data_IF_907366746805
#
_entry.id   IF_907366746805
#
_cell.length_a   1.000
_cell.length_b   1.000
_cell.length_c   1.000
_cell.angle_alpha   90.00
_cell.angle_beta   90.00
_cell.angle_gamma   90.00
#
_symmetry.space_group_name_H-M   'P 1'
#
loop_
_entity.id
_entity.type
_entity.pdbx_description
1 polymer ?
#
# COMPACT_ATOMS: atom_id res chain seq x y z
N UNK A 1 -41.53 -30.09 -28.17
CA UNK A 1 -41.16 -28.62 -27.78
C UNK A 1 -39.70 -28.61 -28.64
N UNK A 2 -39.89 -27.46 -29.40
CA UNK A 2 -38.66 -27.04 -30.48
C UNK A 2 -38.81 -25.45 -30.41
N UNK A 3 -37.94 -24.95 -30.00
CA UNK A 3 -36.99 -23.39 -30.62
C UNK A 3 -35.50 -23.72 -30.18
N UNK A 4 -34.93 -22.83 -31.56
CA UNK A 4 -33.74 -23.13 -32.39
C UNK A 4 -32.42 -22.89 -32.02
N UNK A 5 -31.26 -23.38 -32.95
CA UNK A 5 -30.05 -22.71 -33.24
C UNK A 5 -30.08 -21.40 -33.84
N UNK A 6 -28.87 -20.86 -33.45
CA UNK A 6 -27.93 -19.68 -34.80
C UNK A 6 -26.65 -19.46 -33.69
N UNK A 7 -25.68 -20.34 -33.97
CA UNK A 7 -24.12 -20.06 -35.45
C UNK A 7 -23.97 -18.68 -35.42
N UNK A 8 -22.40 -18.92 -35.45
CA UNK A 8 -21.30 -17.47 -36.19
C UNK A 8 -20.68 -17.42 -34.96
N UNK A 9 -18.98 -17.69 -34.78
CA UNK A 9 -18.04 -17.44 -35.91
C UNK A 9 -17.65 -15.82 -35.93
N UNK A 10 -16.49 -15.81 -35.57
CA UNK A 10 -15.33 -14.78 -36.17
C UNK A 10 -15.92 -13.34 -36.58
N UNK A 11 -14.75 -12.72 -34.90
CA UNK A 11 -14.61 -11.44 -35.30
C UNK A 11 -13.34 -11.23 -34.07
N UNK A 12 -12.29 -12.08 -34.18
CA UNK A 12 -10.92 -10.51 -34.18
C UNK A 12 -9.98 -11.26 -34.10
N UNK A 13 -9.70 -11.73 -36.02
CA UNK A 13 -8.05 -11.74 -36.20
C UNK A 13 -7.82 -10.68 -37.29
N UNK A 14 -7.75 -9.45 -35.98
CA UNK A 14 -6.73 -8.00 -36.57
C UNK A 14 -6.02 -7.85 -35.58
N UNK A 15 -4.83 -8.98 -35.69
CA UNK A 15 -3.82 -8.25 -35.13
C UNK A 15 -2.28 -9.51 -35.51
N UNK A 16 -2.68 -9.96 -36.82
CA UNK A 16 -1.45 -10.43 -37.75
C UNK A 16 -1.75 -9.77 -38.74
N UNK A 17 -0.23 -9.09 -39.40
CA UNK A 17 0.18 -8.68 -40.14
C UNK A 17 -0.06 -6.61 -40.44
N UNK A 18 0.94 -6.18 -39.99
CA UNK A 18 1.16 -5.19 -41.44
C UNK A 18 2.19 -4.08 -40.11
N UNK A 19 3.68 -3.51 -40.97
CA UNK A 19 4.68 -2.41 -40.20
C UNK A 19 5.66 -3.63 -39.14
N UNK A 20 6.15 -4.47 -39.53
CA UNK A 20 7.21 -3.85 -40.96
C UNK A 20 8.21 -2.43 -40.57
N UNK A 21 9.52 -3.15 -40.08
CA UNK A 21 10.39 -2.72 -40.47
C UNK A 21 11.68 -1.00 -39.67
N UNK A 22 13.07 -0.82 -39.45
CA UNK A 22 13.71 -0.26 -39.13
C UNK A 22 13.17 0.82 -37.62
N UNK A 23 14.04 0.47 -36.63
CA UNK A 23 15.72 0.74 -36.58
C UNK A 23 16.85 -0.13 -35.45
N UNK A 24 17.81 -0.32 -36.31
CA UNK A 24 19.11 -1.03 -35.75
C UNK A 24 19.65 0.19 -34.55
N UNK A 25 20.05 0.53 -33.66
CA UNK A 25 20.45 1.11 -33.23
C UNK A 25 21.32 0.33 -32.53
N UNK A 26 22.66 -0.31 -33.17
CA UNK A 26 23.91 -0.65 -32.68
C UNK A 26 24.53 0.97 -31.90
N UNK A 27 24.27 0.32 -30.30
CA UNK A 27 24.99 0.95 -29.37
C UNK A 27 26.01 -0.23 -28.74
N UNK A 28 26.72 -0.29 -29.05
CA UNK A 28 28.37 -1.28 -28.17
C UNK A 28 28.43 -0.29 -26.69
N UNK A 29 28.50 -0.74 -26.27
CA UNK A 29 29.00 -0.29 -24.57
C UNK A 29 29.30 -1.06 -23.13
N UNK A 30 30.50 -1.91 -23.91
CA UNK A 30 31.34 -2.42 -22.39
C UNK A 30 31.02 -2.53 -20.78
N UNK A 31 30.86 -3.88 -20.39
CA UNK A 31 31.01 -4.06 -19.02
C UNK A 31 30.49 -5.75 -18.67
N UNK A 32 31.78 -6.22 -17.74
CA UNK A 32 32.01 -7.70 -18.00
C UNK A 32 31.52 -8.09 -17.24
N UNK A 33 30.99 -9.41 -17.58
CA UNK A 33 30.96 -11.01 -16.67
C UNK A 33 31.17 -11.21 -14.92
N UNK A 34 30.48 -12.00 -13.97
CA UNK A 34 30.19 -13.18 -14.47
C UNK A 34 29.30 -13.89 -12.91
N UNK A 35 28.07 -14.41 -13.38
CA UNK A 35 28.20 -16.10 -12.69
C UNK A 35 27.76 -16.28 -11.21
N UNK A 36 26.57 -16.47 -10.78
CA UNK A 36 26.10 -17.08 -9.61
C UNK A 36 26.93 -17.87 -8.87
N UNK A 37 26.95 -18.44 -7.39
CA UNK A 37 26.21 -19.03 -6.65
C UNK A 37 25.95 -18.55 -5.13
N UNK A 38 24.34 -19.53 -5.20
CA UNK A 38 24.15 -19.21 -3.65
C UNK A 38 24.43 -19.14 -2.17
N UNK A 39 23.84 -18.51 -1.11
CA UNK A 39 23.44 -18.68 0.21
C UNK A 39 22.18 -18.30 0.35
N UNK A 40 21.17 -18.94 0.30
CA UNK A 40 20.14 -18.39 1.18
C UNK A 40 19.62 -19.28 2.16
N UNK A 41 20.04 -18.77 3.48
CA UNK A 41 19.17 -19.21 4.87
C UNK A 41 17.93 -18.47 4.62
N UNK A 42 17.00 -18.95 4.47
CA UNK A 42 15.60 -18.43 4.33
C UNK A 42 15.14 -18.44 6.21
N UNK A 43 14.66 -17.23 6.99
CA UNK A 43 14.04 -17.79 8.16
C UNK A 43 13.84 -15.93 8.10
N UNK A 44 12.47 -15.61 7.47
CA UNK A 44 11.21 -14.91 8.54
C UNK A 44 10.61 -14.48 7.04
N UNK A 45 9.24 -15.02 7.26
CA UNK A 45 8.14 -14.74 5.87
C UNK A 45 7.77 -14.05 6.34
N UNK A 46 8.31 -12.35 5.75
CA UNK A 46 7.29 -10.99 5.87
C UNK A 46 6.75 -11.47 4.21
N UNK A 47 5.48 -11.82 4.45
CA UNK A 47 4.55 -12.24 2.77
C UNK A 47 4.31 -10.35 2.22
N UNK A 48 5.52 -10.24 1.05
CA UNK A 48 5.30 -9.04 0.62
C UNK A 48 4.55 -9.02 -0.73
N UNK A 49 3.09 -9.40 -0.16
CA UNK A 49 1.93 -9.57 -1.26
C UNK A 49 1.49 -8.07 -0.91
N UNK A 50 1.31 -7.34 -0.80
CA UNK A 50 0.67 -6.24 -1.12
C UNK A 50 1.06 -4.50 -1.30
N UNK A 51 2.50 -4.75 -1.54
CA UNK A 51 3.11 -3.26 -2.25
C UNK A 51 3.18 -3.42 -2.74
N UNK A 52 2.15 -3.15 -3.85
CA UNK A 52 1.82 -2.44 -5.35
C UNK A 52 1.23 -1.28 -4.95
N UNK A 53 2.11 -0.17 -5.14
CA UNK A 53 1.58 0.83 -5.08
C UNK A 53 0.85 1.20 -6.47
N UNK A 54 -0.31 1.36 -6.45
CA UNK A 54 -1.13 1.49 -7.98
C UNK A 54 -0.99 3.24 -7.85
N UNK A 55 -0.84 3.38 -8.81
CA UNK A 55 -0.33 5.02 -8.91
C UNK A 55 -1.84 4.99 -9.66
N UNK A 56 -2.99 5.25 -9.53
CA UNK A 56 -3.94 5.73 -10.08
C UNK A 56 -4.00 7.61 -10.66
N UNK A 57 -3.42 7.64 -11.77
CA UNK A 57 -3.04 8.91 -12.67
C UNK A 57 -4.36 9.76 -12.43
N UNK A 58 -4.91 10.34 -11.42
CA UNK A 58 -6.10 11.51 -11.48
C UNK A 58 -5.47 12.01 -9.67
N UNK A 59 -4.91 13.65 -10.52
CA UNK A 59 -4.06 14.07 -9.32
C UNK A 59 -5.39 14.44 -8.33
N UNK A 60 -6.30 13.90 -8.02
CA UNK A 60 -7.14 14.39 -5.84
C UNK A 60 -6.08 13.90 -4.94
N UNK A 61 -5.70 15.02 -4.68
CA UNK A 61 -5.05 14.95 -3.29
C UNK A 61 -5.83 13.56 -2.41
N UNK A 62 -5.44 12.49 -2.30
CA UNK A 62 -6.06 11.26 -0.92
C UNK A 62 -5.72 11.72 0.17
N UNK A 63 -7.25 11.98 0.71
CA UNK A 63 -7.10 12.32 2.65
C UNK A 63 -6.58 11.73 3.17
N UNK A 64 -5.61 11.99 4.20
CA UNK A 64 -4.38 11.38 4.60
C UNK A 64 -4.87 11.36 6.38
N UNK A 65 -5.11 10.24 6.81
CA UNK A 65 -5.84 9.77 8.68
C UNK A 65 -4.75 9.03 9.11
N UNK A 66 -4.52 8.63 10.23
CA UNK A 66 -3.67 8.10 11.45
C UNK A 66 -4.30 7.40 11.98
N UNK A 67 -3.98 6.54 12.72
CA UNK A 67 -4.78 5.40 14.12
C UNK A 67 -3.67 5.07 14.56
N UNK A 68 -3.08 5.43 16.13
CA UNK A 68 -2.41 5.49 16.94
C UNK A 68 -3.11 4.96 17.90
N UNK A 69 -2.35 3.62 18.19
CA UNK A 69 -2.61 2.60 19.38
C UNK A 69 -1.44 3.36 20.68
N UNK A 70 -2.22 2.49 21.68
CA UNK A 70 -1.49 2.48 22.83
C UNK A 70 -0.04 2.10 22.82
N UNK A 71 0.03 0.91 22.39
CA UNK A 71 1.41 -0.24 22.29
C UNK A 71 1.27 -1.26 21.10
N UNK A 72 2.36 -1.93 20.87
CA UNK A 72 1.99 -3.52 20.00
C UNK A 72 1.22 -3.97 20.89
N UNK A 73 0.50 -4.37 20.35
CA UNK A 73 -0.52 -5.99 20.37
C UNK A 73 -1.09 -6.39 19.89
N UNK A 74 -1.31 -7.62 19.63
CA UNK A 74 -1.88 -8.34 18.52
C UNK A 74 -2.98 -7.83 18.77
N UNK A 75 -4.38 -7.66 18.97
CA UNK A 75 -5.07 -6.92 19.46
C UNK A 75 -5.44 -6.18 18.54
N UNK A 76 -4.48 -5.24 18.27
CA UNK A 76 -4.48 -4.24 17.17
C UNK A 76 -4.55 -4.68 15.81
N UNK A 77 -4.31 -6.04 15.53
CA UNK A 77 -3.84 -6.71 14.44
C UNK A 77 -5.62 -6.23 13.03
N UNK A 78 -7.08 -6.52 13.79
CA UNK A 78 -8.20 -7.00 13.27
C UNK A 78 -8.30 -5.21 12.95
N UNK A 79 -7.93 -4.36 13.83
CA UNK A 79 -8.20 -2.57 13.87
C UNK A 79 -7.18 -1.81 12.49
N UNK A 80 -5.86 -2.90 12.06
CA UNK A 80 -4.84 -2.53 11.38
C UNK A 80 -5.42 -3.16 9.89
N UNK A 81 -6.21 -4.34 10.13
CA UNK A 81 -7.13 -4.89 8.73
C UNK A 81 -8.16 -3.82 8.43
N UNK A 82 -8.64 -3.50 9.28
CA UNK A 82 -9.91 -2.57 8.83
C UNK A 82 -9.58 -1.48 8.22
N UNK A 83 -8.64 -0.52 8.66
CA UNK A 83 -7.61 0.54 8.14
C UNK A 83 -7.55 0.22 6.69
N UNK A 84 -6.98 -1.22 6.26
CA UNK A 84 -6.13 -1.15 5.41
C UNK A 84 -7.70 -1.39 4.38
N UNK A 85 -8.43 -1.86 4.52
CA UNK A 85 -9.93 -2.39 3.92
C UNK A 85 -10.59 -1.26 3.84
N UNK A 86 -10.34 -0.16 4.77
CA UNK A 86 -11.20 1.47 4.84
C UNK A 86 -10.24 1.98 3.43
N UNK A 87 -8.81 2.00 4.03
CA UNK A 87 -8.05 2.76 2.79
C UNK A 87 -8.93 2.55 1.57
N UNK A 88 -8.39 1.50 0.97
CA UNK A 88 -9.20 0.79 -0.44
C UNK A 88 -10.47 1.07 -0.46
N UNK A 89 -11.44 1.17 0.30
CA UNK A 89 -13.22 1.31 0.07
C UNK A 89 -13.20 2.57 0.18
N UNK A 90 -12.56 3.45 0.48
CA UNK A 90 -12.93 5.25 1.09
C UNK A 90 -12.00 5.79 -0.44
N UNK A 91 -10.53 5.12 -0.28
CA UNK A 91 -9.66 5.71 -1.53
C UNK A 91 -8.63 6.69 -0.63
N UNK A 92 -8.52 6.64 0.51
CA UNK A 92 -7.98 7.45 1.68
C UNK A 92 -6.56 6.98 1.91
N UNK A 93 -5.62 7.36 2.35
CA UNK A 93 -4.36 6.81 2.74
C UNK A 93 -4.58 6.79 4.98
N UNK A 94 -4.31 5.38 5.09
CA UNK A 94 -4.27 4.95 6.71
C UNK A 94 -2.78 5.24 6.98
N UNK A 95 -2.00 5.99 7.76
CA UNK A 95 -0.88 5.49 8.68
C UNK A 95 -1.11 4.89 9.78
N UNK A 96 -1.32 3.78 10.15
CA UNK A 96 -0.82 2.75 11.50
C UNK A 96 0.29 2.95 12.44
N UNK A 97 -0.04 3.75 13.53
CA UNK A 97 1.40 4.08 14.36
C UNK A 97 1.22 3.32 15.87
N UNK A 98 2.04 2.15 15.89
CA UNK A 98 2.37 1.09 17.21
C UNK A 98 2.94 1.65 18.11
N UNK A 99 3.24 2.59 19.11
CA UNK A 99 4.26 2.61 20.13
C UNK A 99 5.00 1.39 20.44
N UNK A 100 6.25 1.14 20.12
CA UNK A 100 7.07 -0.10 21.08
C UNK A 100 7.29 -0.14 22.55
N UNK A 101 6.94 1.56 23.42
CA UNK A 101 6.91 0.92 24.52
C UNK A 101 5.26 2.36 24.98
N UNK A 102 4.69 1.52 26.13
CA UNK A 102 4.06 2.49 26.96
C UNK A 102 4.13 3.78 27.33
N UNK A 103 4.06 4.97 27.14
CA UNK A 103 4.67 5.69 27.19
C UNK A 103 3.61 7.06 26.57
N UNK A 104 2.97 7.83 27.46
CA UNK A 104 1.94 8.62 27.05
C UNK A 104 2.95 10.08 26.46
N UNK A 105 4.01 10.07 26.81
CA UNK A 105 4.90 11.04 26.30
C UNK A 105 5.10 10.83 24.72
N UNK A 106 5.63 10.11 24.92
CA UNK A 106 5.95 9.32 23.45
C UNK A 106 5.12 9.51 22.53
N UNK A 107 3.55 8.90 23.00
CA UNK A 107 2.23 9.12 21.90
C UNK A 107 2.10 10.16 21.61
N UNK A 108 2.46 11.17 22.28
CA UNK A 108 2.18 12.87 22.60
C UNK A 108 2.93 13.28 21.11
N UNK A 109 4.21 12.76 21.49
CA UNK A 109 5.31 13.08 20.50
C UNK A 109 5.14 12.74 18.70
N UNK A 110 4.46 10.99 19.00
CA UNK A 110 4.36 10.58 17.61
C UNK A 110 3.05 11.10 16.95
N UNK A 111 1.81 12.06 17.66
CA UNK A 111 0.88 12.69 17.32
C UNK A 111 1.00 14.20 16.68
N UNK A 112 2.18 14.52 17.18
CA UNK A 112 2.87 16.24 17.06
C UNK A 112 3.53 15.69 15.82
N UNK A 113 4.45 15.11 15.58
CA UNK A 113 5.14 14.48 14.42
C UNK A 113 3.82 14.03 13.09
N UNK A 114 2.75 13.50 12.97
CA UNK A 114 1.60 12.93 12.27
C UNK A 114 1.26 14.31 11.94
N UNK A 115 0.50 15.86 12.79
CA UNK A 115 0.33 16.99 12.77
C UNK A 115 1.12 17.62 11.82
N UNK A 116 2.47 17.62 12.15
CA UNK A 116 3.34 17.84 11.07
C UNK A 116 3.67 17.89 9.68
N UNK A 117 3.18 16.29 9.55
CA UNK A 117 3.70 15.46 8.14
C UNK A 117 2.57 15.58 7.35
N UNK A 118 1.13 16.87 7.91
CA UNK A 118 0.47 16.96 7.17
C UNK A 118 -1.25 15.81 6.80
N UNK A 119 -1.14 15.15 8.42
CA UNK A 119 -2.45 14.38 8.80
C UNK A 119 -3.45 14.99 8.55
N UNK A 120 -4.64 14.88 8.31
CA UNK A 120 -5.86 15.53 8.33
C UNK A 120 -6.64 15.24 9.20
N UNK A 121 -6.18 14.00 10.04
CA UNK A 121 -7.17 13.03 11.07
C UNK A 121 -6.53 12.54 12.12
N UNK A 122 -6.59 12.17 12.99
CA UNK A 122 -6.05 11.43 14.08
C UNK A 122 -7.17 10.31 14.59
N UNK A 123 -7.26 9.21 14.74
CA UNK A 123 -7.85 8.11 15.56
C UNK A 123 -6.73 7.36 16.62
N UNK A 124 -7.17 7.66 17.95
CA UNK A 124 -6.54 7.54 18.73
C UNK A 124 -6.81 6.49 20.13
N UNK A 125 -5.84 5.48 20.45
CA UNK A 125 -6.31 5.14 22.30
C UNK A 125 -5.52 5.59 22.48
N UNK A 126 -6.23 6.53 23.73
CA UNK A 126 -4.90 7.49 24.43
C UNK A 126 -4.65 6.85 25.75
N UNK A 127 -3.22 6.72 26.13
CA UNK A 127 -2.67 5.93 27.24
C UNK A 127 -3.25 6.04 28.38
N UNK A 128 -3.57 8.01 28.51
CA UNK A 128 -3.79 8.94 30.05
C UNK A 128 -4.74 9.45 29.26
N UNK A 129 -6.43 8.87 30.03
CA UNK A 129 -7.07 10.38 28.95
C UNK A 129 -7.66 11.07 30.00
N UNK A 130 -7.34 11.26 31.06
CA UNK A 130 -7.43 12.24 32.05
C UNK A 130 -6.46 13.67 31.41
N UNK A 131 -4.93 13.19 31.60
CA UNK A 131 -4.48 13.99 31.31
C UNK A 131 -3.72 14.37 29.28
N UNK A 132 -4.51 13.19 28.82
CA UNK A 132 -4.45 14.07 27.42
C UNK A 132 -5.67 14.65 26.69
N UNK A 133 -6.94 14.48 27.11
CA UNK A 133 -8.20 14.91 26.74
C UNK A 133 -8.34 16.50 26.26
N UNK A 134 -7.30 16.95 27.51
CA UNK A 134 -7.66 18.93 27.24
C UNK A 134 -6.34 19.23 25.97
N UNK A 135 -5.26 18.29 25.50
CA UNK A 135 -4.40 18.58 24.92
C UNK A 135 -4.95 18.08 23.08
N UNK A 136 -5.48 17.12 23.00
CA UNK A 136 -6.44 16.28 22.10
C UNK A 136 -7.79 17.16 21.87
N UNK A 137 -8.74 17.87 22.30
CA UNK A 137 -9.58 19.37 21.70
C UNK A 137 -9.40 20.44 22.67
#
# INVERSE_FOLDING_TARGET
MKFPAKKSLLRSSIHLVLVSALSLFASCGKGEDPSGDTNRTDTNGSAEWWQKKQDDGGDKKKLRIAFVTNQIADFWNIAKAGCRDASKDLGIEIEVKMPPERSATLQKQIVEDLLNSGIEGIAISPLDADNQTPWLN
#
